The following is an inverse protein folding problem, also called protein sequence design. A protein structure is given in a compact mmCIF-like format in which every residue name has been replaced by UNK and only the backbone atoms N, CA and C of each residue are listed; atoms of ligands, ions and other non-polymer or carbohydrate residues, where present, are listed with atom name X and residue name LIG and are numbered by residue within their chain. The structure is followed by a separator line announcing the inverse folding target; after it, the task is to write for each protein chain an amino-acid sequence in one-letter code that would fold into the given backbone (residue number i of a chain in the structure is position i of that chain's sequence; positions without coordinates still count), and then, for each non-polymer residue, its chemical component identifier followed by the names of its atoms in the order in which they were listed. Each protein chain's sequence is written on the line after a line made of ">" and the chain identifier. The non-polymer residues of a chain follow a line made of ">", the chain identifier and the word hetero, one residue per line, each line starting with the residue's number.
data_IF_377515613820
#
_entry.id   IF_377515613820
#
_cell.length_a   1.000
_cell.length_b   1.000
_cell.length_c   1.000
_cell.angle_alpha   90.00
_cell.angle_beta   90.00
_cell.angle_gamma   90.00
#
_symmetry.space_group_name_H-M   'P 1'
#
loop_
_entity.id
_entity.type
_entity.pdbx_description
1 polymer ?
#
# COMPACT_ATOMS: atom_id res chain seq x y z
N UNK A 1 5.11 22.87 -13.49
CA UNK A 1 5.66 21.63 -13.91
C UNK A 1 5.11 22.02 -15.40
N UNK A 2 3.41 21.64 -15.49
CA UNK A 2 3.00 21.98 -17.25
C UNK A 2 4.02 23.13 -17.87
N UNK A 3 4.11 23.95 -17.59
CA UNK A 3 4.74 25.20 -18.05
C UNK A 3 6.06 24.96 -18.46
N UNK A 4 7.08 24.35 -18.00
CA UNK A 4 8.40 23.97 -18.01
C UNK A 4 8.36 22.82 -19.37
N UNK A 5 7.61 22.00 -19.41
CA UNK A 5 7.17 20.92 -20.76
C UNK A 5 7.18 22.05 -21.98
N UNK A 6 6.45 22.95 -21.84
CA UNK A 6 6.17 23.51 -23.05
C UNK A 6 6.69 24.86 -23.94
N UNK A 7 7.69 25.07 -23.14
CA UNK A 7 8.82 26.23 -23.23
C UNK A 7 9.66 25.80 -23.71
N UNK A 8 9.58 26.35 -25.14
CA UNK A 8 11.23 25.42 -26.28
C UNK A 8 12.07 26.07 -25.85
N UNK A 9 12.45 26.87 -24.64
CA UNK A 9 13.52 27.35 -24.74
C UNK A 9 14.89 26.08 -23.67
N UNK A 10 13.92 25.67 -23.38
CA UNK A 10 14.80 23.95 -22.74
C UNK A 10 14.79 22.78 -23.44
N UNK A 11 16.21 21.92 -23.56
CA UNK A 11 16.06 20.80 -24.03
C UNK A 11 15.82 19.97 -22.99
N UNK A 12 15.58 18.49 -23.63
CA UNK A 12 15.28 17.20 -22.83
C UNK A 12 16.20 17.93 -21.19
N UNK A 13 17.43 17.66 -21.33
CA UNK A 13 18.46 17.46 -20.30
C UNK A 13 18.43 18.21 -19.57
N UNK A 14 17.95 19.77 -20.11
CA UNK A 14 17.81 21.09 -19.00
C UNK A 14 16.11 20.76 -18.36
N UNK A 15 15.03 20.27 -18.83
CA UNK A 15 13.79 20.04 -18.59
C UNK A 15 14.31 19.27 -17.25
N UNK A 16 14.57 17.90 -17.30
CA UNK A 16 14.72 17.27 -16.20
C UNK A 16 16.04 17.84 -15.04
N UNK A 17 16.90 18.36 -15.84
CA UNK A 17 18.08 19.19 -14.69
C UNK A 17 16.67 19.82 -13.80
N UNK A 18 15.87 20.63 -14.35
CA UNK A 18 15.10 21.59 -13.75
C UNK A 18 14.43 20.87 -12.44
N UNK A 19 13.69 19.54 -13.10
CA UNK A 19 12.80 18.97 -12.54
C UNK A 19 13.71 18.43 -10.86
N UNK A 20 14.76 18.00 -11.26
CA UNK A 20 15.34 17.43 -10.20
C UNK A 20 15.64 18.56 -9.04
N UNK A 21 15.51 19.84 -9.65
CA UNK A 21 16.40 20.82 -8.79
C UNK A 21 14.80 21.20 -7.93
N UNK A 22 13.86 21.10 -8.77
CA UNK A 22 12.66 21.61 -7.96
C UNK A 22 12.56 20.49 -6.78
N UNK A 23 12.13 19.06 -7.63
CA UNK A 23 12.04 17.99 -6.30
C UNK A 23 12.99 18.06 -5.20
N UNK A 24 14.33 18.69 -5.62
CA UNK A 24 15.01 19.02 -4.24
C UNK A 24 14.78 19.59 -3.51
N UNK A 25 13.97 20.55 -3.76
CA UNK A 25 13.55 22.33 -2.98
C UNK A 25 12.19 21.95 -2.25
N UNK A 26 11.62 20.83 -2.71
CA UNK A 26 10.70 20.42 -1.61
C UNK A 26 10.62 20.42 -0.36
N UNK A 27 11.73 20.19 -0.01
CA UNK A 27 11.41 20.77 1.53
C UNK A 27 11.50 19.12 2.29
N UNK A 28 11.58 18.71 3.68
CA UNK A 28 12.26 17.51 4.52
C UNK A 28 11.03 16.75 4.40
N UNK A 29 11.01 15.42 4.65
CA UNK A 29 9.85 14.90 4.43
C UNK A 29 8.99 14.89 6.17
N UNK A 30 8.34 15.78 6.32
CA UNK A 30 7.79 15.99 7.91
C UNK A 30 6.84 16.41 8.01
N UNK A 31 5.51 15.93 8.77
CA UNK A 31 4.28 16.45 8.58
C UNK A 31 4.23 18.36 8.60
N UNK A 32 5.35 18.91 9.23
CA UNK A 32 5.56 20.61 9.19
C UNK A 32 5.17 20.82 7.57
N UNK A 33 5.96 20.09 6.91
CA UNK A 33 5.75 20.77 5.01
C UNK A 33 4.64 19.95 4.72
N UNK A 34 3.80 18.91 4.78
CA UNK A 34 2.58 18.97 4.80
C UNK A 34 2.08 17.53 5.67
N UNK A 35 1.09 17.56 6.01
CA UNK A 35 0.38 16.76 7.42
C UNK A 35 0.03 15.49 6.72
N UNK A 36 0.21 14.99 5.55
CA UNK A 36 0.54 13.46 4.88
C UNK A 36 1.24 13.45 4.87
N UNK A 37 2.75 14.00 4.76
CA UNK A 37 4.12 13.31 4.70
C UNK A 37 4.35 11.88 5.33
N UNK A 38 4.75 11.21 4.60
CA UNK A 38 5.19 9.54 5.53
C UNK A 38 6.72 9.55 4.77
N UNK A 39 7.19 8.97 5.10
CA UNK A 39 8.62 8.28 5.14
C UNK A 39 8.38 6.78 4.64
N UNK A 40 9.10 6.40 3.54
CA UNK A 40 8.81 5.07 2.69
C UNK A 40 8.54 4.00 3.59
N UNK A 41 9.76 3.99 4.95
CA UNK A 41 9.26 2.50 5.94
C UNK A 41 7.88 2.87 6.57
N UNK A 42 7.06 3.67 6.86
CA UNK A 42 5.84 4.12 7.31
C UNK A 42 4.46 3.12 6.44
N UNK A 43 4.99 3.27 4.93
CA UNK A 43 4.40 2.94 4.07
C UNK A 43 3.45 1.79 4.14
N UNK A 44 4.62 0.48 4.44
CA UNK A 44 3.98 -1.00 4.21
C UNK A 44 3.79 -1.32 5.84
N UNK A 45 3.27 -0.77 6.98
CA UNK A 45 2.31 -0.28 8.03
C UNK A 45 0.88 0.52 7.86
N UNK A 46 1.11 1.27 6.64
CA UNK A 46 -0.01 2.17 6.90
C UNK A 46 -0.19 3.05 7.83
N UNK A 47 0.64 3.36 8.18
CA UNK A 47 0.65 4.36 9.41
C UNK A 47 0.04 5.81 8.81
N UNK A 48 0.09 6.61 7.80
CA UNK A 48 -0.21 7.63 7.08
C UNK A 48 -0.74 6.99 5.58
N UNK A 49 -1.91 6.60 5.71
CA UNK A 49 -2.84 7.41 4.44
C UNK A 49 -3.38 9.03 4.19
N UNK A 50 -3.69 8.95 3.15
CA UNK A 50 -4.05 10.47 2.60
C UNK A 50 -5.39 10.68 2.02
N UNK A 51 -6.36 12.02 2.84
CA UNK A 51 -7.05 11.87 2.35
C UNK A 51 -7.23 12.88 1.03
N UNK A 52 -7.67 12.48 0.07
CA UNK A 52 -7.80 12.96 -1.42
C UNK A 52 -9.38 14.36 -1.05
N UNK A 53 -10.53 13.68 -0.70
CA UNK A 53 -11.45 14.36 -0.49
C UNK A 53 -12.08 14.07 1.06
N UNK A 54 -12.60 15.77 1.27
CA UNK A 54 -13.00 15.29 2.88
C UNK A 54 -14.18 16.72 3.00
N UNK A 55 -15.15 16.18 2.89
CA UNK A 55 -16.47 17.04 2.86
C UNK A 55 -17.13 16.57 3.73
N UNK A 56 -18.21 17.54 3.76
CA UNK A 56 -19.12 17.54 5.34
C UNK A 56 -20.43 18.30 4.87
N UNK A 57 -21.71 17.38 5.54
CA UNK A 57 -22.80 17.78 4.66
C UNK A 57 -23.68 18.13 6.30
N UNK A 58 -24.62 18.88 6.54
CA UNK A 58 -25.58 19.37 7.72
C UNK A 58 -26.43 18.59 6.87
N UNK A 59 -27.17 19.55 5.71
CA UNK A 59 -28.27 19.43 5.36
C UNK A 59 -28.74 19.01 4.04
N UNK A 60 -29.64 18.40 3.62
CA UNK A 60 -30.29 17.73 2.56
C UNK A 60 -30.20 19.17 1.20
N UNK A 61 -30.25 19.96 1.60
CA UNK A 61 -30.54 21.20 0.85
C UNK A 61 -29.02 21.61 0.31
N UNK A 62 -27.99 20.97 0.44
CA UNK A 62 -26.14 21.46 0.69
C UNK A 62 -26.45 20.27 -0.54
N UNK A 63 -25.71 20.95 -1.76
CA UNK A 63 -25.07 20.42 -3.10
C UNK A 63 -24.43 19.18 -2.24
N UNK A 64 -24.80 17.89 -2.35
CA UNK A 64 -23.55 16.58 -2.39
C UNK A 64 -22.47 16.65 -3.47
N UNK A 65 -21.30 16.88 -2.34
CA UNK A 65 -19.74 16.87 -3.34
C UNK A 65 -19.32 15.82 -4.41
N UNK A 66 -20.10 14.63 -4.02
CA UNK A 66 -20.12 13.69 -4.74
C UNK A 66 -21.53 13.38 -5.52
N UNK A 67 -21.33 12.45 -6.86
CA UNK A 67 -22.45 11.82 -6.82
C UNK A 67 -22.85 11.03 -6.40
N UNK A 68 -23.86 10.77 -5.80
CA UNK A 68 -24.27 9.54 -4.95
C UNK A 68 -26.02 9.28 -4.73
N UNK A 69 -26.02 8.52 -3.79
CA UNK A 69 -27.90 8.50 -3.67
C UNK A 69 -27.58 9.50 -2.45
N UNK A 70 -28.93 9.72 -2.72
CA UNK A 70 -29.36 11.23 -1.55
C UNK A 70 -29.34 10.52 -0.37
N UNK A 71 -29.40 11.28 0.76
CA UNK A 71 -28.89 11.48 2.20
C UNK A 71 -30.30 10.64 2.65
N UNK A 72 -29.98 10.08 3.77
CA UNK A 72 -31.77 9.49 4.31
C UNK A 72 -32.55 10.14 5.54
N UNK A 73 -33.63 10.19 5.13
CA UNK A 73 -33.95 11.43 6.18
C UNK A 73 -33.81 10.77 7.55
N UNK A 74 -33.29 12.48 8.15
CA UNK A 74 -33.03 11.94 9.69
C UNK A 74 -31.48 11.89 9.80
N UNK A 75 -30.88 12.13 8.87
CA UNK A 75 -29.37 11.75 8.78
C UNK A 75 -28.96 13.34 9.83
N UNK A 76 -27.89 13.55 10.76
CA UNK A 76 -27.62 15.09 11.05
C UNK A 76 -26.76 15.11 10.10
N UNK A 77 -25.34 15.41 10.81
CA UNK A 77 -24.04 15.61 9.69
C UNK A 77 -23.73 14.10 8.96
N UNK A 78 -23.54 14.39 7.86
CA UNK A 78 -22.37 13.28 6.87
C UNK A 78 -21.81 13.46 6.57
N UNK A 79 -20.40 12.60 6.45
CA UNK A 79 -18.90 12.72 6.31
C UNK A 79 -18.81 12.06 4.67
N UNK A 80 -18.25 12.88 4.01
CA UNK A 80 -17.65 12.02 2.57
C UNK A 80 -16.44 11.97 2.74
N UNK A 81 -15.63 11.16 2.23
CA UNK A 81 -14.02 10.79 2.63
C UNK A 81 -13.46 10.10 1.42
N UNK A 82 -12.53 10.89 0.36
CA UNK A 82 -11.99 9.90 -0.71
C UNK A 82 -10.69 9.43 0.27
N UNK A 83 -10.29 8.49 0.74
CA UNK A 83 -8.87 8.08 1.25
C UNK A 83 -8.33 7.54 0.96
N UNK A 84 -7.26 7.20 -0.29
CA UNK A 84 -5.87 6.89 -0.29
C UNK A 84 -4.89 5.99 0.76
N UNK A 85 -5.91 4.99 1.25
CA UNK A 85 -5.68 3.75 2.05
C UNK A 85 -5.83 2.11 1.33
N UNK A 86 -4.94 1.53 1.44
CA UNK A 86 -5.17 0.07 0.71
C UNK A 86 -6.31 -0.76 2.11
N UNK A 87 -6.75 -1.38 1.70
CA UNK A 87 -7.58 -2.70 2.89
C UNK A 87 -6.23 -3.01 3.72
N UNK A 88 -6.39 -2.70 5.06
CA UNK A 88 -5.42 -3.34 5.99
C UNK A 88 -5.02 -4.22 6.68
N UNK A 89 -5.94 -5.38 6.10
CA UNK A 89 -5.64 -6.59 6.25
C UNK A 89 -4.87 -7.24 4.89
N UNK A 90 -5.24 -6.79 3.53
CA UNK A 90 -4.53 -7.05 2.62
C UNK A 90 -2.91 -6.69 3.20
N UNK A 91 -2.82 -5.23 3.64
CA UNK A 91 -1.35 -4.29 3.31
C UNK A 91 -0.76 -5.08 4.31
N UNK A 92 -1.64 -5.38 5.68
CA UNK A 92 -0.45 -6.25 6.51
C UNK A 92 -0.17 -7.54 6.38
N UNK A 93 -1.10 -8.52 6.05
CA UNK A 93 -1.09 -9.60 5.23
C UNK A 93 0.12 -10.08 4.35
N UNK A 94 0.12 -8.58 3.88
CA UNK A 94 1.14 -8.83 2.18
C UNK A 94 2.69 -8.70 2.94
N UNK A 95 2.76 -7.75 3.94
CA UNK A 95 3.84 -7.69 4.69
C UNK A 95 4.50 -8.98 5.53
N UNK A 96 3.50 -9.09 5.79
CA UNK A 96 3.74 -10.60 6.36
C UNK A 96 4.26 -11.94 6.00
N UNK A 97 3.51 -11.86 4.25
CA UNK A 97 3.91 -12.92 3.41
C UNK A 97 5.27 -12.32 3.25
N UNK A 98 5.64 -11.30 2.88
CA UNK A 98 7.42 -11.13 2.41
C UNK A 98 7.66 -11.66 3.49
N UNK A 99 7.78 -11.24 4.97
CA UNK A 99 8.65 -11.70 5.74
C UNK A 99 8.82 -12.89 5.88
N UNK A 100 7.75 -13.81 5.84
CA UNK A 100 8.13 -15.32 5.53
C UNK A 100 8.49 -16.08 4.12
N UNK A 101 8.74 -14.57 3.41
CA UNK A 101 9.47 -15.48 2.40
C UNK A 101 10.95 -15.14 2.20
N UNK A 102 11.38 -14.33 2.83
CA UNK A 102 12.61 -13.90 3.04
C UNK A 102 13.16 -14.85 3.78
N UNK A 103 12.18 -15.19 5.11
CA UNK A 103 12.68 -15.86 6.16
C UNK A 103 13.02 -17.47 5.50
N UNK A 104 12.57 -17.79 4.45
CA UNK A 104 12.05 -18.79 3.73
C UNK A 104 13.73 -18.57 2.73
N UNK A 105 13.88 -18.08 2.52
CA UNK A 105 15.49 -17.98 1.35
C UNK A 105 16.29 -17.78 2.58
N UNK A 106 16.15 -17.22 3.97
CA UNK A 106 17.36 -17.03 4.93
C UNK A 106 17.49 -18.67 4.98
N UNK A 107 16.78 -19.29 5.26
CA UNK A 107 16.73 -20.73 5.92
C UNK A 107 17.02 -21.89 4.56
N UNK A 108 16.73 -21.66 3.43
CA UNK A 108 17.49 -22.11 2.19
C UNK A 108 18.75 -22.18 2.29
N UNK A 109 18.93 -20.79 2.13
CA UNK A 109 20.90 -19.97 2.19
C UNK A 109 21.27 -20.64 3.34
N UNK A 110 20.98 -20.87 4.83
CA UNK A 110 21.61 -21.28 5.48
C UNK A 110 22.07 -22.75 5.50
N UNK A 111 20.57 -23.41 5.19
CA UNK A 111 20.65 -25.02 5.07
C UNK A 111 21.98 -25.50 3.84
N UNK A 112 21.71 -24.79 2.84
CA UNK A 112 22.69 -24.54 1.51
C UNK A 112 24.21 -24.87 2.36
N UNK A 113 24.56 -24.09 3.24
CA UNK A 113 26.10 -23.49 3.70
C UNK A 113 26.15 -25.03 4.61
N UNK A 114 25.73 -25.11 5.11
CA UNK A 114 25.74 -25.80 6.38
C UNK A 114 25.65 -27.39 5.73
N UNK A 115 25.14 -27.46 4.54
CA UNK A 115 24.80 -28.86 4.46
C UNK A 115 26.53 -29.18 3.25
N UNK A 116 27.23 -28.12 3.48
CA UNK A 116 28.64 -27.91 2.50
C UNK A 116 28.72 -29.11 1.47
N UNK A 117 27.63 -28.36 0.99
CA UNK A 117 27.25 -28.84 -0.65
C UNK A 117 28.20 -28.16 -1.34
N UNK A 118 29.19 -28.62 -2.08
CA UNK A 118 29.62 -28.09 -3.08
C UNK A 118 28.90 -27.56 -4.05
N UNK A 119 29.15 -25.99 -4.47
CA UNK A 119 28.61 -25.47 -5.47
C UNK A 119 28.74 -26.79 -7.22
N UNK A 120 27.83 -27.37 -7.39
CA UNK A 120 27.55 -28.13 -8.45
C UNK A 120 26.74 -26.89 -8.21
N UNK A 121 26.73 -26.19 -9.56
CA UNK A 121 25.24 -25.50 -10.59
C UNK A 121 24.47 -26.54 -10.66
N UNK A 122 24.20 -27.17 -9.58
CA UNK A 122 22.97 -28.08 -10.02
C UNK A 122 21.41 -26.91 -10.49
N UNK A 123 21.16 -26.97 -11.52
CA UNK A 123 20.06 -26.64 -12.25
C UNK A 123 19.10 -26.39 -11.36
N UNK A 124 18.02 -25.23 -11.05
CA UNK A 124 17.08 -25.75 -10.91
C UNK A 124 17.06 -25.34 -8.95
N UNK A 125 16.65 -24.47 -8.81
CA UNK A 125 15.90 -23.43 -7.92
C UNK A 125 14.46 -24.12 -7.48
N UNK A 126 13.59 -24.82 -6.93
CA UNK A 126 12.17 -25.05 -6.73
C UNK A 126 11.53 -23.77 -7.83
N UNK A 127 10.70 -24.26 -8.41
CA UNK A 127 9.88 -22.92 -8.79
C UNK A 127 9.17 -22.11 -7.82
N UNK A 128 9.01 -23.07 -6.10
CA UNK A 128 8.50 -21.64 -5.51
C UNK A 128 9.92 -21.06 -4.83
N UNK A 129 11.10 -21.35 -5.21
CA UNK A 129 12.19 -20.43 -4.54
C UNK A 129 12.39 -19.40 -6.40
N UNK A 130 12.12 -19.82 -6.93
CA UNK A 130 12.52 -18.73 -8.04
C UNK A 130 10.83 -17.61 -8.00
N UNK A 131 10.20 -18.12 -7.48
CA UNK A 131 8.54 -17.38 -6.81
C UNK A 131 9.18 -16.44 -6.17
N UNK A 132 9.41 -16.82 -5.19
CA UNK A 132 10.01 -16.24 -3.57
C UNK A 132 11.15 -14.80 -4.10
N UNK A 133 11.76 -15.46 -4.78
CA UNK A 133 13.27 -14.46 -5.51
C UNK A 133 12.57 -13.45 -6.20
N UNK A 134 11.30 -13.82 -7.38
CA UNK A 134 10.80 -12.44 -7.97
C UNK A 134 10.32 -11.74 -7.31
N UNK A 135 9.35 -12.36 -6.14
CA UNK A 135 8.81 -11.62 -5.35
C UNK A 135 9.39 -10.79 -4.22
N UNK A 136 9.87 -11.26 -3.81
CA UNK A 136 11.48 -10.37 -2.86
C UNK A 136 12.23 -9.09 -3.72
N UNK A 137 12.58 -9.62 -4.64
CA UNK A 137 13.58 -9.08 -5.27
C UNK A 137 12.98 -7.46 -5.93
N UNK A 138 11.82 -7.65 -6.53
CA UNK A 138 10.86 -6.45 -7.15
C UNK A 138 10.06 -5.78 -6.17
N UNK A 139 10.03 -6.58 -4.81
CA UNK A 139 9.34 -5.44 -4.20
C UNK A 139 10.56 -5.01 -3.44
N UNK A 140 11.88 -4.89 -2.94
CA UNK A 140 12.63 -4.36 -2.69
C UNK A 140 13.57 -3.59 -3.98
N UNK A 141 13.36 -3.53 -5.02
CA UNK A 141 13.70 -2.82 -5.90
C UNK A 141 12.93 -1.66 -5.98
N UNK A 142 11.75 -1.62 -6.15
CA UNK A 142 10.61 -0.51 -6.25
C UNK A 142 10.74 0.25 -4.55
N UNK A 143 10.84 -0.50 -3.64
CA UNK A 143 10.78 -0.06 -1.89
C UNK A 143 12.36 1.08 -2.11
N UNK A 144 13.27 0.01 -2.32
CA UNK A 144 14.43 0.49 -1.49
C UNK A 144 15.09 1.89 -2.43
N UNK A 145 14.57 2.57 -3.39
CA UNK A 145 15.02 3.76 -3.76
C UNK A 145 14.62 4.77 -3.59
N UNK A 146 13.55 4.42 -2.49
CA UNK A 146 12.96 5.96 -1.55
C UNK A 146 13.91 5.79 -0.24
N UNK A 147 14.35 4.74 -0.08
CA UNK A 147 15.73 5.26 0.99
C UNK A 147 15.97 6.30 1.27
N UNK A 148 16.87 6.92 -0.06
CA UNK A 148 17.87 8.01 -0.52
C UNK A 148 16.55 9.15 -0.49
N UNK A 149 15.51 9.01 -0.60
CA UNK A 149 14.96 10.42 -0.69
C UNK A 149 14.30 11.48 0.64
N UNK A 150 14.78 12.06 0.33
CA UNK A 150 14.78 13.17 1.91
C UNK A 150 13.34 14.22 1.95
N UNK A 151 12.78 14.84 0.56
CA UNK A 151 11.78 15.21 0.21
C UNK A 151 10.29 14.30 0.67
N UNK A 152 9.46 15.18 0.50
CA UNK A 152 7.86 15.16 1.43
C UNK A 152 7.56 13.93 0.12
N UNK A 153 7.41 12.60 1.12
CA UNK A 153 6.54 11.40 0.49
C UNK A 153 5.05 11.19 0.75
N UNK A 154 4.52 10.60 -0.30
CA UNK A 154 3.02 9.95 0.26
C UNK A 154 3.17 8.22 -0.19
N UNK A 155 1.95 8.06 0.76
CA UNK A 155 1.84 6.81 0.61
C UNK A 155 1.16 6.31 -0.88
N UNK A 156 1.44 6.93 -1.72
CA UNK A 156 0.95 6.42 -3.27
C UNK A 156 2.33 6.17 -3.63
N UNK A 157 3.61 6.77 -3.32
CA UNK A 157 4.70 6.15 -4.36
C UNK A 157 5.16 4.39 -3.75
N UNK A 158 3.85 4.29 -3.17
CA UNK A 158 4.24 3.16 -2.45
C UNK A 158 3.68 1.76 -3.59
N UNK A 159 2.60 1.81 -4.44
CA UNK A 159 1.75 1.28 -4.93
C UNK A 159 2.44 0.54 -6.33
N UNK A 160 4.20 0.91 -6.17
CA UNK A 160 4.84 0.24 -7.07
C UNK A 160 5.18 -1.09 -6.74
N UNK A 161 5.70 -0.99 -5.27
CA UNK A 161 6.39 -2.21 -4.61
C UNK A 161 5.28 -2.85 -3.82
N UNK A 162 3.89 -2.19 -3.51
CA UNK A 162 3.05 -3.17 -2.58
C UNK A 162 2.09 -4.17 -3.64
N UNK A 163 1.83 -4.23 -4.41
CA UNK A 163 1.88 -5.28 -5.90
C UNK A 163 2.22 -6.73 -5.36
N UNK A 164 3.86 -6.32 -5.60
CA UNK A 164 4.68 -7.60 -4.84
C UNK A 164 4.23 -8.09 -3.51
N UNK A 165 3.37 -7.43 -2.91
CA UNK A 165 3.10 -7.80 -1.06
C UNK A 165 1.69 -8.37 -1.49
N UNK A 166 1.36 -7.82 -2.21
CA UNK A 166 -0.64 -8.51 -2.81
C UNK A 166 0.11 -9.99 -3.59
N UNK A 167 0.88 -9.64 -4.33
CA UNK A 167 0.91 -11.48 -5.21
C UNK A 167 1.79 -12.23 -3.89
N UNK A 168 2.81 -11.70 -3.23
CA UNK A 168 3.35 -12.70 -2.08
C UNK A 168 2.21 -13.16 -1.35
N UNK A 169 1.00 -12.48 -0.51
CA UNK A 169 0.01 -13.16 0.35
C UNK A 169 -0.81 -13.71 -0.93
N UNK A 170 -0.94 -13.61 -1.90
CA UNK A 170 -1.86 -14.64 -2.67
C UNK A 170 -1.31 -15.88 -3.15
N UNK A 171 -0.04 -15.57 -3.28
CA UNK A 171 0.67 -17.30 -3.23
C UNK A 171 0.58 -18.13 -2.36
N UNK A 172 0.79 -16.96 -1.02
CA UNK A 172 0.82 -17.78 0.26
C UNK A 172 -0.75 -18.45 0.60
N UNK A 173 -1.97 -17.80 0.38
CA UNK A 173 -2.74 -18.49 0.44
C UNK A 173 -3.30 -19.81 -0.46
N UNK A 174 -3.13 -19.56 -2.09
CA UNK A 174 -2.91 -20.71 -3.19
C UNK A 174 -1.59 -22.13 -2.09
N UNK A 175 -0.60 -21.51 -1.54
CA UNK A 175 -0.35 -22.45 -1.08
C UNK A 175 -1.31 -23.34 0.47
N UNK A 176 -1.76 -22.30 1.39
CA UNK A 176 -2.49 -22.83 2.11
C UNK A 176 -3.51 -23.83 1.60
N UNK A 177 -4.04 -22.67 0.84
CA UNK A 177 -5.24 -23.61 0.29
C UNK A 177 -5.01 -25.07 -0.83
N UNK A 178 -4.36 -25.00 -1.58
CA UNK A 178 -3.51 -26.28 -1.89
C UNK A 178 -3.11 -27.65 -0.90
N UNK A 179 -2.59 -27.46 0.53
CA UNK A 179 -2.37 -28.13 1.45
C UNK A 179 -3.45 -29.30 1.78
N UNK A 180 -3.06 -30.15 1.78
CA UNK A 180 -3.25 -31.70 2.36
C UNK A 180 -3.79 -31.50 3.98
N UNK A 181 -3.16 -30.40 4.58
CA UNK A 181 -3.53 -29.97 6.07
C UNK A 181 -4.65 -29.14 6.00
N UNK A 182 -5.79 -30.04 6.93
CA UNK A 182 -7.19 -28.86 6.95
C UNK A 182 -7.09 -27.91 7.47
N UNK A 183 -5.98 -27.99 8.70
CA UNK A 183 -6.27 -26.44 9.28
C UNK A 183 -5.13 -25.37 8.50
N UNK A 184 -4.02 -25.63 7.42
CA UNK A 184 -3.69 -24.90 6.39
C UNK A 184 -4.95 -23.86 5.48
N UNK A 185 -5.37 -25.34 4.76
CA UNK A 185 -6.58 -24.67 4.34
C UNK A 185 -7.35 -23.62 5.06
N UNK A 186 -8.16 -23.67 6.15
CA UNK A 186 -9.10 -22.96 6.79
C UNK A 186 -7.96 -21.80 7.46
N UNK A 187 -6.47 -21.67 7.44
CA UNK A 187 -6.13 -20.07 7.61
C UNK A 187 -6.03 -19.57 6.53
N UNK A 188 -5.91 -20.12 5.04
CA UNK A 188 -6.03 -20.14 3.53
C UNK A 188 -7.44 -19.08 3.37
N UNK A 189 -8.36 -19.75 3.99
CA UNK A 189 -10.05 -19.17 3.71
C UNK A 189 -9.97 -18.43 4.56
N UNK A 190 -9.92 -18.06 5.82
CA UNK A 190 -9.85 -17.08 6.84
C UNK A 190 -9.11 -16.00 6.27
N UNK A 191 -7.89 -15.95 6.15
CA UNK A 191 -7.45 -14.96 5.28
C UNK A 191 -7.81 -13.99 4.33
N UNK A 192 -8.53 -14.90 3.49
CA UNK A 192 -9.06 -14.58 2.26
C UNK A 192 -10.21 -13.45 2.68
N UNK A 193 -11.18 -14.79 3.81
CA UNK A 193 -12.59 -13.69 4.10
C UNK A 193 -11.92 -12.76 5.00
N UNK A 194 -11.15 -12.38 5.77
CA UNK A 194 -10.94 -11.34 6.56
C UNK A 194 -10.18 -10.15 5.45
N UNK A 195 -9.93 -10.53 4.55
CA UNK A 195 -9.62 -9.30 3.80
C UNK A 195 -10.92 -8.87 2.56
N UNK A 196 -11.96 -9.82 2.23
CA UNK A 196 -13.05 -9.41 1.74
C UNK A 196 -13.91 -8.48 2.65
N UNK A 197 -14.16 -9.11 4.00
CA UNK A 197 -14.92 -8.49 4.71
C UNK A 197 -13.95 -6.68 5.00
N UNK A 198 -13.21 -6.98 5.07
CA UNK A 198 -12.45 -5.56 5.11
C UNK A 198 -12.65 -4.87 4.17
N UNK A 199 -12.35 -5.53 3.02
CA UNK A 199 -13.04 -4.32 2.08
C UNK A 199 -14.16 -3.75 1.98
N UNK A 200 -15.32 -4.71 2.04
CA UNK A 200 -16.63 -4.34 2.27
C UNK A 200 -16.69 -3.05 3.51
N UNK A 201 -15.76 -2.88 4.73
CA UNK A 201 -16.26 -2.56 5.59
C UNK A 201 -15.99 -1.27 5.74
N UNK A 202 -14.04 -0.75 4.53
CA UNK A 202 -13.73 0.25 4.54
C UNK A 202 -14.04 1.05 3.29
N UNK A 203 -15.59 0.30 2.23
CA UNK A 203 -15.59 0.76 1.01
C UNK A 203 -16.07 2.28 0.90
N UNK A 204 -17.05 2.24 1.75
CA UNK A 204 -17.76 4.11 2.17
C UNK A 204 -16.46 5.16 2.12
N UNK A 205 -15.47 4.98 2.37
CA UNK A 205 -13.81 5.45 2.27
C UNK A 205 -13.36 5.22 1.35
N UNK A 206 -13.66 4.35 0.25
CA UNK A 206 -13.16 4.45 -1.07
C UNK A 206 -13.90 5.14 -2.38
N UNK A 207 -15.34 5.07 -1.87
CA UNK A 207 -16.09 5.09 -2.87
C UNK A 207 -16.54 6.84 -2.60
N UNK A 208 -16.31 7.52 -1.13
CA UNK A 208 -17.15 8.45 -0.95
C UNK A 208 -18.43 8.37 -0.35
N UNK A 209 -19.21 7.06 0.05
CA UNK A 209 -20.08 6.78 0.48
C UNK A 209 -20.37 7.84 1.79
N UNK A 210 -21.71 8.27 1.89
CA UNK A 210 -22.28 8.75 3.17
C UNK A 210 -22.10 7.82 4.56
N UNK A 211 -20.52 8.66 5.12
CA UNK A 211 -20.92 8.02 6.81
C UNK A 211 -21.42 8.85 7.52
N UNK A 212 -21.89 8.63 8.88
CA UNK A 212 -22.38 9.13 9.81
C UNK A 212 -20.93 9.32 10.60
N UNK A 213 -20.59 10.50 10.99
CA UNK A 213 -19.33 10.32 12.53
C UNK A 213 -19.07 9.46 13.11
N UNK A 214 -20.13 8.60 13.53
CA UNK A 214 -19.53 7.81 14.27
C UNK A 214 -19.28 6.33 13.55
N UNK A 215 -19.86 6.31 12.15
CA UNK A 215 -19.17 5.58 11.46
C UNK A 215 -18.28 5.23 10.60
N UNK A 216 -17.66 7.02 10.06
CA UNK A 216 -16.14 7.72 10.08
C UNK A 216 -15.24 6.97 10.89
N UNK A 217 -15.38 7.46 12.37
CA UNK A 217 -14.45 6.94 13.59
C UNK A 217 -14.12 6.12 13.56
N UNK A 218 -15.49 4.72 13.48
CA UNK A 218 -15.03 3.48 13.32
C UNK A 218 -13.91 2.90 12.45
N UNK A 219 -13.83 3.53 11.40
CA UNK A 219 -12.96 2.91 10.20
C UNK A 219 -11.71 3.55 10.43
N UNK A 220 -11.88 4.67 11.53
CA UNK A 220 -10.37 5.73 11.83
C UNK A 220 -9.45 4.66 12.85
N UNK A 221 -8.96 3.45 12.83
CA UNK A 221 -8.43 2.98 13.61
C UNK A 221 -7.14 3.30 14.63
N UNK A 222 -6.19 4.52 13.66
CA UNK A 222 -5.32 5.11 14.09
C UNK A 222 -5.19 6.88 14.19
N UNK A 223 -4.87 7.56 15.31
CA UNK A 223 -5.38 8.99 14.97
C UNK A 223 -4.36 9.62 13.71
N UNK A 224 -3.20 8.65 13.03
CA UNK A 224 -2.39 9.60 12.24
C UNK A 224 -2.87 8.75 10.76
N UNK A 225 -4.45 8.15 10.89
CA UNK A 225 -5.46 8.40 9.68
C UNK A 225 -5.99 9.21 9.22
N UNK A 226 -6.32 10.24 10.09
CA UNK A 226 -7.00 11.73 10.40
C UNK A 226 -6.40 12.51 9.96
#
# INVERSE_FOLDING_TARGET
>A
IPHLLIDKRYNFLQVHQQILLFHESLGGNSPTVHPYCAAWYKWPLLTRPMAYLYETATSLKEPLPVVGPPLPKGFGQVIYDVHAMGNPFLWWFGVIALILLLVMLGWQAVSFLVKKKRFALTPILSVDTWITLYLVLNYAANLLPWVGVTRCLFIYHYMTAVVFAFMAIAWFVDQCLGSYYKLLRAVGVTITFMILTAFVFWLPLYLALPLSPHGYKLRMWFSSWI
#
